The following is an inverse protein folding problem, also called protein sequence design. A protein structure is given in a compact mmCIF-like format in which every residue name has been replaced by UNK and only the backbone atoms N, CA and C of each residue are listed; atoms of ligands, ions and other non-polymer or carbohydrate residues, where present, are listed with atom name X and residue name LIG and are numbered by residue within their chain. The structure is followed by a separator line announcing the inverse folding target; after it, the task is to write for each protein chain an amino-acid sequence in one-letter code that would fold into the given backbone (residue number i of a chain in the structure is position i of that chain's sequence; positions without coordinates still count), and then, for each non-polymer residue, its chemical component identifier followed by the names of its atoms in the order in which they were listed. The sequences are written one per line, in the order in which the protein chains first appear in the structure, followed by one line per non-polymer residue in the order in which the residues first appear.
data_IF_077822462309
#
_entry.id   IF_077822462309
#
_cell.length_a   1.000
_cell.length_b   1.000
_cell.length_c   1.000
_cell.angle_alpha   90.00
_cell.angle_beta   90.00
_cell.angle_gamma   90.00
#
_symmetry.space_group_name_H-M   'P 1'
#
loop_
_entity.id
_entity.type
_entity.pdbx_description
1 polymer ?
#
# COMPACT_ATOMS: atom_id res chain seq x y z
N UNK A 1 1.80 14.62 -12.60
CA UNK A 1 2.96 14.83 -11.23
C UNK A 1 1.67 14.71 -10.21
N UNK A 2 0.81 15.01 -10.07
CA UNK A 2 0.03 14.64 -8.76
C UNK A 2 -0.47 13.91 -8.77
N UNK A 3 -0.90 12.88 -9.98
CA UNK A 3 -1.37 11.30 -9.28
C UNK A 3 -0.26 10.29 -9.16
N UNK A 4 0.85 10.96 -9.53
CA UNK A 4 1.90 10.13 -8.91
C UNK A 4 2.17 10.38 -7.37
N UNK A 5 2.21 11.75 -6.53
CA UNK A 5 2.40 12.14 -5.26
C UNK A 5 0.98 11.48 -4.74
N UNK A 6 -0.20 11.34 -4.99
CA UNK A 6 -0.93 11.05 -4.48
C UNK A 6 -1.01 9.44 -4.29
N UNK A 7 -0.20 8.46 -5.26
CA UNK A 7 -0.25 7.37 -5.12
C UNK A 7 0.96 6.99 -4.25
N UNK A 8 2.11 7.60 -4.48
CA UNK A 8 3.01 7.55 -3.46
C UNK A 8 2.60 7.95 -2.01
N UNK A 9 1.71 8.82 -1.60
CA UNK A 9 1.23 8.98 -0.39
C UNK A 9 0.85 8.07 0.12
N UNK A 10 -0.41 7.52 -0.35
CA UNK A 10 -1.34 6.43 -0.27
C UNK A 10 -0.75 4.95 -0.28
N UNK A 11 0.24 4.98 -1.21
CA UNK A 11 1.48 3.73 -1.17
C UNK A 11 2.13 3.65 0.60
N UNK A 12 2.41 4.76 1.19
CA UNK A 12 3.35 4.79 1.83
C UNK A 12 2.59 4.60 3.30
N UNK A 13 1.10 5.47 3.91
CA UNK A 13 0.82 4.94 4.56
C UNK A 13 -0.48 3.56 4.27
N UNK A 14 -0.22 2.90 3.51
CA UNK A 14 -1.04 1.42 3.41
C UNK A 14 0.51 1.07 3.87
N UNK A 15 1.70 0.46 3.93
CA UNK A 15 3.07 0.67 3.86
C UNK A 15 3.00 0.16 5.09
N UNK A 16 2.63 1.47 6.40
CA UNK A 16 2.73 1.68 7.44
C UNK A 16 1.15 1.38 8.13
N UNK A 17 0.57 1.31 7.66
CA UNK A 17 -0.79 0.92 8.43
C UNK A 17 -1.67 1.91 8.79
N UNK A 18 -1.59 2.55 7.99
CA UNK A 18 -2.45 4.15 8.46
C UNK A 18 -3.67 4.34 7.81
N UNK A 19 -4.94 4.37 8.40
CA UNK A 19 -6.11 4.45 8.21
C UNK A 19 -6.35 5.55 7.12
N UNK A 20 -7.28 5.68 6.29
CA UNK A 20 -7.74 6.29 5.14
C UNK A 20 -8.19 7.64 5.44
N UNK A 21 -8.52 7.49 6.74
CA UNK A 21 -9.11 9.04 7.58
C UNK A 21 -7.71 9.65 7.90
N UNK A 22 -6.66 9.25 8.04
CA UNK A 22 -6.00 10.08 9.13
C UNK A 22 -4.77 10.59 7.82
N UNK A 23 -5.20 9.33 6.52
CA UNK A 23 -4.28 9.91 4.91
C UNK A 23 -5.04 11.29 4.51
N UNK A 24 -5.91 11.18 4.89
CA UNK A 24 -7.08 12.51 4.05
C UNK A 24 -6.91 13.74 4.95
N UNK A 25 -6.78 13.40 6.32
CA UNK A 25 -6.34 15.07 7.04
C UNK A 25 -4.71 15.03 6.74
N UNK A 26 -3.34 14.33 6.14
CA UNK A 26 -2.63 14.71 5.83
C UNK A 26 -2.16 15.22 4.76
N UNK A 27 -3.56 15.09 3.71
CA UNK A 27 -3.06 15.81 2.36
C UNK A 27 -3.44 17.55 2.75
N UNK A 28 -4.63 17.27 3.56
CA UNK A 28 -4.64 18.93 4.14
C UNK A 28 -3.87 19.47 4.92
N UNK A 29 -3.00 18.79 5.96
CA UNK A 29 -1.86 19.35 6.54
C UNK A 29 -0.84 19.40 5.66
N UNK A 30 -0.79 19.03 4.42
CA UNK A 30 0.45 18.83 3.75
C UNK A 30 0.18 20.54 2.59
N UNK A 31 -1.38 20.68 2.53
CA UNK A 31 -1.74 21.79 2.09
C UNK A 31 -0.92 23.16 2.77
N UNK A 32 -1.18 22.72 3.75
CA UNK A 32 -0.68 24.04 5.20
C UNK A 32 0.59 24.28 5.18
N UNK A 33 1.62 23.59 5.21
CA UNK A 33 2.73 23.31 5.84
C UNK A 33 3.76 23.50 4.25
N UNK A 34 3.34 23.45 3.12
CA UNK A 34 3.80 23.18 1.73
C UNK A 34 3.02 24.48 0.73
N UNK A 35 2.60 25.22 1.15
CA UNK A 35 1.39 26.49 1.15
C UNK A 35 2.12 27.19 -0.37
N UNK A 36 3.62 26.53 -0.96
CA UNK A 36 4.51 27.37 -1.69
C UNK A 36 4.44 26.12 -3.03
N UNK A 37 4.17 24.83 -2.52
CA UNK A 37 4.44 23.84 -3.37
C UNK A 37 2.99 23.29 -4.23
N UNK A 38 3.37 23.66 -5.89
CA UNK A 38 2.45 23.59 -6.68
C UNK A 38 1.57 22.15 -6.58
N UNK A 39 1.93 21.14 -5.89
CA UNK A 39 2.05 19.77 -6.01
C UNK A 39 1.16 19.71 -4.51
N UNK A 40 1.47 20.07 -3.35
CA UNK A 40 0.86 19.68 -2.20
C UNK A 40 -0.32 20.65 -2.33
N UNK A 41 -0.43 22.41 -3.04
CA UNK A 41 -1.78 22.52 -3.08
C UNK A 41 -2.98 21.77 -4.15
N UNK A 42 -2.76 21.08 -4.77
CA UNK A 42 -3.17 20.32 -5.50
C UNK A 42 -3.16 18.85 -4.63
N UNK A 43 -2.52 18.39 -4.12
CA UNK A 43 -2.93 16.83 -3.22
C UNK A 43 -4.59 17.34 -2.78
N UNK A 44 -5.68 17.27 -3.52
CA UNK A 44 -6.82 16.67 -3.16
C UNK A 44 -6.85 15.32 -3.32
N UNK A 45 -7.76 14.55 -2.32
CA UNK A 45 -7.65 13.17 -2.05
C UNK A 45 -8.27 12.58 -0.85
N UNK A 46 -9.20 12.81 -0.71
CA UNK A 46 -10.24 12.44 0.35
C UNK A 46 -10.38 10.52 0.29
N UNK A 47 -11.26 10.03 1.59
CA UNK A 47 -11.43 8.81 1.59
C UNK A 47 -11.75 7.61 0.50
N UNK A 48 -12.72 7.92 -0.54
CA UNK A 48 -13.41 7.52 -1.60
C UNK A 48 -12.00 7.47 -2.75
N UNK A 49 -11.23 8.49 -3.49
CA UNK A 49 -10.12 8.40 -4.17
C UNK A 49 -9.03 7.53 -3.40
N UNK A 50 -8.47 7.94 -2.29
CA UNK A 50 -7.45 7.21 -1.54
C UNK A 50 -7.97 5.58 -1.47
N UNK A 51 -9.27 5.03 -1.26
CA UNK A 51 -9.37 3.93 -1.31
C UNK A 51 -9.57 3.41 -2.67
N UNK A 52 -9.91 4.35 -3.61
CA UNK A 52 -9.97 3.66 -5.38
C UNK A 52 -8.47 3.72 -5.87
N UNK A 53 -7.88 4.21 -5.24
CA UNK A 53 -5.91 4.03 -6.05
C UNK A 53 -5.45 3.01 -5.07
N UNK A 54 -6.14 2.62 -3.85
CA UNK A 54 -5.46 1.76 -2.90
C UNK A 54 -6.27 0.45 -3.78
N UNK A 55 -7.53 0.35 -3.82
CA UNK A 55 -7.59 -1.10 -4.59
C UNK A 55 -7.77 -0.85 -5.64
N UNK A 56 -7.66 -0.71 -6.94
CA UNK A 56 -8.36 -0.34 -8.42
C UNK A 56 -6.81 -0.67 -8.57
N UNK A 57 -5.63 0.14 -8.39
CA UNK A 57 -4.47 0.70 -8.82
C UNK A 57 -3.34 -0.10 -8.22
N UNK A 58 -3.16 0.33 -6.64
CA UNK A 58 -1.39 -0.50 -5.78
C UNK A 58 -2.12 -1.89 -5.92
N UNK A 59 -3.32 -2.29 -5.42
CA UNK A 59 -3.62 -3.82 -4.84
C UNK A 59 -3.35 -4.73 -6.32
N UNK A 60 -4.03 -4.47 -7.21
CA UNK A 60 -3.99 -5.14 -8.34
C UNK A 60 -2.28 -5.45 -8.91
N UNK A 61 -1.51 -3.99 -8.96
CA UNK A 61 -0.09 -3.68 -9.63
C UNK A 61 0.84 -4.61 -8.67
N UNK A 62 0.86 -4.97 -7.03
CA UNK A 62 1.07 -5.94 -6.09
C UNK A 62 0.98 -7.23 -6.25
N UNK A 63 -0.60 -7.19 -6.38
CA UNK A 63 -1.03 -8.57 -6.60
C UNK A 63 -0.28 -9.05 -7.53
N UNK A 64 -0.51 -8.83 -9.07
CA UNK A 64 0.42 -9.25 -10.54
C UNK A 64 1.51 -9.30 -9.96
N UNK A 65 2.44 -8.49 -9.65
CA UNK A 65 4.13 -8.49 -9.48
C UNK A 65 4.28 -9.57 -8.25
N UNK A 66 3.49 -9.53 -7.46
CA UNK A 66 3.80 -10.82 -6.86
C UNK A 66 3.73 -11.96 -7.30
N UNK A 67 2.62 -12.45 -8.04
CA UNK A 67 2.15 -13.35 -8.85
C UNK A 67 3.63 -13.67 -9.71
N UNK A 68 4.37 -12.82 -10.47
CA UNK A 68 4.92 -12.91 -11.10
C UNK A 68 6.43 -13.63 -10.68
N UNK A 69 7.19 -12.97 -9.29
CA UNK A 69 7.94 -13.24 -8.70
C UNK A 69 8.01 -14.67 -7.93
N UNK A 70 6.54 -15.20 -7.63
CA UNK A 70 6.51 -16.77 -7.24
C UNK A 70 6.67 -17.28 -8.18
N UNK A 71 6.24 -16.97 -9.54
CA UNK A 71 6.77 -17.89 -10.96
C UNK A 71 7.77 -18.14 -11.05
N UNK A 72 8.62 -17.11 -10.69
CA UNK A 72 10.17 -17.48 -11.15
C UNK A 72 10.49 -17.85 -9.72
N UNK A 73 9.78 -17.86 -8.83
CA UNK A 73 10.85 -18.51 -7.62
C UNK A 73 11.02 -19.89 -7.58
N UNK A 74 12.14 -20.53 -7.08
CA UNK A 74 12.53 -21.86 -7.17
C UNK A 74 11.61 -22.62 -5.79
N UNK A 75 11.60 -21.64 -4.77
CA UNK A 75 10.96 -22.29 -3.56
C UNK A 75 10.56 -20.99 -2.66
N UNK A 76 9.57 -21.42 -2.05
CA UNK A 76 8.62 -20.46 -1.10
C UNK A 76 8.26 -21.02 -0.28
N UNK A 77 7.98 -20.97 1.59
CA UNK A 77 7.30 -21.46 2.31
C UNK A 77 6.20 -20.79 3.00
N UNK A 78 5.01 -21.49 2.81
CA UNK A 78 3.80 -20.55 3.59
C UNK A 78 3.70 -20.67 4.96
N UNK A 79 3.57 -19.57 5.32
CA UNK A 79 3.21 -20.01 6.84
C UNK A 79 1.67 -19.40 7.30
N UNK A 80 0.83 -20.93 8.01
CA UNK A 80 -0.01 -19.93 8.93
C UNK A 80 -0.93 -19.96 9.87
N UNK A 81 -1.10 -18.90 10.52
CA UNK A 81 -1.88 -18.71 11.84
C UNK A 81 -3.46 -18.91 12.14
N UNK A 82 -3.56 -19.55 13.28
CA UNK A 82 -5.40 -19.56 13.45
C UNK A 82 -5.01 -18.81 14.90
N UNK A 83 -6.15 -17.73 14.65
CA UNK A 83 -5.98 -16.60 15.64
C UNK A 83 -7.88 -16.40 15.69
N UNK A 84 -8.18 -16.01 17.35
CA UNK A 84 -9.35 -15.68 17.38
C UNK A 84 -9.51 -13.96 17.97
N UNK A 85 -10.07 -13.28 17.37
CA UNK A 85 -10.32 -11.36 18.29
C UNK A 85 -11.73 -12.31 18.31
N UNK A 86 -12.01 -12.18 19.82
CA UNK A 86 -13.63 -12.06 19.62
C UNK A 86 -14.64 -13.36 19.38
N UNK A 87 -15.41 -13.43 19.16
CA UNK A 87 -16.27 -14.46 18.30
C UNK A 87 -15.71 -14.49 16.70
N UNK A 88 -14.55 -13.79 16.05
CA UNK A 88 -14.22 -13.43 14.74
C UNK A 88 -13.15 -14.54 14.77
N UNK A 89 -12.79 -15.68 14.29
CA UNK A 89 -12.02 -16.22 13.36
C UNK A 89 -11.07 -15.84 12.02
N UNK A 90 -9.65 -15.60 12.43
CA UNK A 90 -8.87 -15.10 11.25
C UNK A 90 -7.72 -15.73 11.19
N UNK A 91 -7.73 -15.91 9.85
CA UNK A 91 -6.57 -17.19 9.92
C UNK A 91 -6.03 -16.29 8.99
N UNK A 92 -4.78 -15.84 9.00
CA UNK A 92 -3.81 -15.27 7.92
C UNK A 92 -2.77 -16.13 7.67
N UNK A 93 -2.37 -15.46 6.55
CA UNK A 93 -1.27 -16.35 6.36
C UNK A 93 0.07 -15.53 5.60
N UNK A 94 0.97 -16.22 5.74
CA UNK A 94 2.12 -15.09 5.25
C UNK A 94 2.99 -16.15 3.70
N UNK A 95 3.54 -15.74 2.49
CA UNK A 95 4.14 -16.29 1.69
C UNK A 95 5.38 -15.66 1.98
N UNK A 96 6.46 -16.68 2.44
CA UNK A 96 8.06 -16.22 2.41
C UNK A 96 7.97 -16.65 0.84
N UNK A 97 9.34 -15.80 0.16
CA UNK A 97 9.82 -16.38 -1.27
C UNK A 97 11.56 -15.56 -1.62
N UNK A 98 12.61 -16.02 -2.12
CA UNK A 98 13.41 -15.41 -2.40
C UNK A 98 13.27 -14.63 -3.82
N UNK A 99 13.15 -13.64 -4.36
CA UNK A 99 13.46 -13.03 -5.45
C UNK A 99 14.51 -12.51 -5.94
N UNK A 100 14.98 -12.65 -6.86
CA UNK A 100 16.34 -12.63 -7.50
C UNK A 100 16.43 -11.15 -8.21
N UNK A 101 15.40 -10.96 -8.42
CA UNK A 101 15.62 -9.23 -8.88
C UNK A 101 16.14 -7.85 -8.15
N UNK A 102 15.81 -8.28 -7.06
CA UNK A 102 15.70 -7.69 -5.62
C UNK A 102 17.23 -7.81 -5.13
N UNK A 103 18.13 -8.84 -5.09
CA UNK A 103 19.23 -8.92 -4.73
C UNK A 103 20.57 -8.05 -5.37
N UNK A 104 20.79 -7.23 -5.08
CA UNK A 104 21.64 -6.30 -5.16
C UNK A 104 22.83 -7.22 -5.24
N UNK A 105 23.72 -6.47 -6.34
CA UNK A 105 24.98 -7.64 -6.73
C UNK A 105 25.68 -6.75 -5.88
#
# INVERSE_FOLDING_TARGET
EICAAEAVLFFHGVKHGHSYVAQQCLTDVCTTIFSSSTVANHLSCGQTKSTSIVLNVLAPYFTRSLFDDLKQSLYYSLHFDASNKGNTKVYPFCVQFLSLSGVKK
#
